data_IF_309011957410
#
_entry.id   IF_309011957410
#
_cell.length_a   1.000
_cell.length_b   1.000
_cell.length_c   1.000
_cell.angle_alpha   90.00
_cell.angle_beta   90.00
_cell.angle_gamma   90.00
#
_symmetry.space_group_name_H-M   'P 1'
#
loop_
_entity.id
_entity.type
_entity.pdbx_description
1 polymer ?
#
# COMPACT_ATOMS: atom_id res chain seq x y z
N UNK A 1 -8.54 -10.77 12.93
CA UNK A 1 -8.43 -9.31 13.00
C UNK A 1 -7.82 -9.13 11.60
N UNK A 2 -8.12 -7.90 11.13
CA UNK A 2 -8.06 -7.84 9.86
C UNK A 2 -5.97 -7.02 9.72
N UNK A 3 -5.39 -7.76 8.95
CA UNK A 3 -4.23 -6.73 8.55
C UNK A 3 -4.11 -6.83 6.91
N UNK A 4 -3.80 -5.52 7.03
CA UNK A 4 -3.51 -4.90 5.38
C UNK A 4 -2.15 -5.47 4.58
N UNK A 5 -2.75 -6.13 3.56
CA UNK A 5 -1.29 -6.44 2.69
C UNK A 5 -0.13 -5.73 2.57
N UNK A 6 -0.81 -4.35 2.55
CA UNK A 6 0.16 -3.17 1.82
C UNK A 6 0.97 -2.57 3.30
N UNK A 7 0.51 -3.05 4.38
CA UNK A 7 1.25 -2.78 5.64
C UNK A 7 2.54 -3.55 5.58
N UNK A 8 1.78 -4.72 5.69
CA UNK A 8 2.88 -6.08 6.12
C UNK A 8 3.87 -6.06 4.82
N UNK A 9 3.60 -5.78 3.45
CA UNK A 9 4.67 -5.76 2.22
C UNK A 9 5.19 -4.59 2.42
N UNK A 10 4.68 -3.23 3.44
CA UNK A 10 5.58 -1.96 3.60
C UNK A 10 6.71 -2.79 4.90
N UNK A 11 6.05 -3.13 5.68
CA UNK A 11 6.61 -3.82 7.00
C UNK A 11 8.23 -4.83 6.31
N UNK A 12 7.47 -5.50 5.62
CA UNK A 12 8.66 -6.21 4.82
C UNK A 12 9.52 -5.69 4.46
N UNK A 13 9.75 -4.56 3.91
CA UNK A 13 10.98 -3.88 3.38
C UNK A 13 11.34 -2.68 3.70
N UNK A 14 10.78 -2.69 5.00
CA UNK A 14 11.49 -1.69 6.20
C UNK A 14 10.96 0.07 6.31
N UNK A 15 10.01 0.22 5.32
CA UNK A 15 9.80 1.44 5.31
C UNK A 15 8.81 1.91 6.67
N UNK A 16 8.84 3.35 6.73
CA UNK A 16 7.59 3.91 7.51
C UNK A 16 6.81 3.90 5.83
N UNK A 17 5.89 4.80 6.93
CA UNK A 17 4.36 5.02 5.72
C UNK A 17 5.19 6.13 5.25
N UNK A 18 5.54 7.37 5.79
CA UNK A 18 5.94 8.50 5.21
C UNK A 18 7.32 8.40 4.46
N UNK A 19 8.19 7.29 4.63
CA UNK A 19 9.33 6.73 3.69
C UNK A 19 8.42 6.11 2.23
N UNK A 20 7.64 5.36 2.44
CA UNK A 20 6.33 4.83 1.59
C UNK A 20 6.26 5.91 0.44
N UNK A 21 5.27 6.95 1.57
CA UNK A 21 4.68 8.01 0.62
C UNK A 21 5.61 8.99 -0.41
N UNK A 22 6.43 9.04 0.04
CA UNK A 22 7.86 9.42 -0.44
C UNK A 22 8.41 8.69 -1.61
N UNK A 23 8.62 7.43 -1.61
CA UNK A 23 8.94 6.81 -2.73
C UNK A 23 7.83 6.42 -4.10
N UNK A 24 6.91 6.57 -3.20
CA UNK A 24 5.57 6.01 -4.20
C UNK A 24 4.88 7.16 -5.40
N UNK A 25 5.00 8.60 -4.07
CA UNK A 25 3.89 9.78 -4.90
C UNK A 25 2.73 9.75 -4.02
N UNK A 26 2.59 8.59 -3.33
CA UNK A 26 1.15 8.49 -2.98
C UNK A 26 0.88 9.37 -1.84
N UNK A 27 -0.60 10.21 -1.55
CA UNK A 27 0.03 10.66 -0.44
C UNK A 27 -0.21 10.15 0.95
N UNK A 28 0.40 10.48 1.84
CA UNK A 28 0.55 9.51 3.52
C UNK A 28 -1.04 10.05 3.71
N UNK A 29 -2.17 10.37 3.79
CA UNK A 29 -3.51 9.96 4.36
C UNK A 29 -4.07 8.53 3.25
N UNK A 30 -3.22 8.53 1.97
CA UNK A 30 -4.22 7.61 1.38
C UNK A 30 -3.59 5.96 2.28
N UNK A 31 -2.04 6.49 2.36
CA UNK A 31 -1.48 4.92 2.77
C UNK A 31 -2.16 4.74 4.11
N UNK A 32 -2.24 5.76 4.53
CA UNK A 32 -2.78 5.35 6.28
C UNK A 32 -4.04 4.88 6.09
N UNK A 33 -4.98 5.14 5.25
CA UNK A 33 -6.60 4.60 5.31
C UNK A 33 -6.50 3.21 4.80
N UNK A 34 -5.60 3.29 3.80
CA UNK A 34 -5.16 1.71 3.04
C UNK A 34 -5.08 0.69 4.75
N UNK A 35 -4.03 1.16 4.93
CA UNK A 35 -3.27 0.29 6.13
C UNK A 35 -4.58 0.09 7.21
N UNK A 36 -5.15 0.79 7.12
CA UNK A 36 -6.48 1.34 8.59
C UNK A 36 -8.07 0.75 7.97
N UNK A 37 -7.77 0.42 6.96
CA UNK A 37 -9.20 -0.47 6.51
C UNK A 37 -10.50 0.94 6.18
N UNK A 38 -10.07 1.95 5.89
CA UNK A 38 -11.21 2.85 5.85
C UNK A 38 -11.02 3.10 4.51
N UNK A 39 -10.26 2.96 3.14
CA UNK A 39 -10.06 2.89 2.21
C UNK A 39 -10.26 1.48 1.67
N UNK A 40 -11.09 0.84 0.69
CA UNK A 40 -10.62 -0.48 -0.27
C UNK A 40 -9.46 -0.63 -1.13
N UNK A 41 -8.48 -0.70 -0.81
CA UNK A 41 -7.03 -1.02 -1.49
C UNK A 41 -7.90 -1.72 -2.75
N UNK A 42 -8.72 -2.55 -2.76
CA UNK A 42 -9.30 -3.35 -4.27
C UNK A 42 -9.98 -2.79 -4.71
N UNK A 43 -10.21 -1.68 -4.73
CA UNK A 43 -11.12 -0.45 -5.64
C UNK A 43 -10.09 0.88 -5.63
N UNK A 44 -9.11 0.76 -5.35
CA UNK A 44 -8.15 2.26 -5.74
C UNK A 44 -8.04 2.08 -7.20
N UNK A 45 -7.71 3.53 -7.68
CA UNK A 45 -7.08 3.21 -9.13
C UNK A 45 -6.09 2.73 -9.59
N UNK A 46 -6.15 1.95 -10.46
CA UNK A 46 -4.85 0.94 -11.00
C UNK A 46 -4.08 2.01 -11.31
N UNK A 47 -3.24 3.28 -11.04
CA UNK A 47 -2.42 3.91 -11.30
C UNK A 47 -1.84 4.26 -9.80
N UNK A 48 -2.71 4.12 -8.74
CA UNK A 48 -2.02 4.46 -7.25
C UNK A 48 -1.34 3.07 -7.04
N UNK A 49 -1.86 1.96 -7.10
CA UNK A 49 -1.58 0.49 -6.63
C UNK A 49 -0.51 0.76 -7.52
N UNK A 50 -0.10 -0.11 -8.53
CA UNK A 50 0.70 0.23 -9.84
C UNK A 50 2.10 1.45 -8.83
N UNK A 51 1.79 2.43 -8.56
CA UNK A 51 2.78 3.31 -7.94
C UNK A 51 3.68 2.99 -6.64
N UNK A 52 2.27 1.75 -6.04
CA UNK A 52 3.05 1.46 -4.39
C UNK A 52 3.78 0.11 -4.66
N UNK A 53 2.60 -0.60 -5.76
CA UNK A 53 3.59 -1.80 -6.51
C UNK A 53 5.26 -1.77 -6.83
N UNK A 54 5.61 -0.48 -7.52
CA UNK A 54 6.70 0.13 -7.69
C UNK A 54 7.61 0.71 -6.69
N UNK A 55 7.24 0.71 -5.52
CA UNK A 55 7.86 1.68 -4.77
C UNK A 55 8.26 0.53 -3.76
N UNK A 56 7.45 -0.24 -3.19
CA UNK A 56 8.13 -1.72 -2.49
C UNK A 56 8.69 -3.02 -3.77
N UNK A 57 8.91 -2.65 -4.36
CA UNK A 57 9.56 -3.35 -5.77
C UNK A 57 9.03 -4.74 -5.11
N UNK A 58 7.24 -5.06 -5.67
CA UNK A 58 6.60 -6.26 -5.63
C UNK A 58 5.52 -6.32 -6.92
N UNK A 59 4.86 -7.13 -6.47
CA UNK A 59 3.93 -7.16 -7.88
C UNK A 59 2.39 -6.30 -6.82
N UNK A 60 1.68 -6.34 -7.42
CA UNK A 60 0.26 -5.78 -7.57
C UNK A 60 -0.35 -6.61 -6.15
N UNK A 61 -0.70 -7.96 -6.47
CA UNK A 61 -0.97 -9.09 -6.34
C UNK A 61 -0.79 -9.04 -4.66
N UNK A 62 0.51 -8.59 -4.16
CA UNK A 62 1.15 -8.68 -3.46
C UNK A 62 0.47 -7.73 -1.97
N UNK A 63 -0.25 -6.75 -2.84
CA UNK A 63 -0.19 -5.53 -1.73
C UNK A 63 -2.37 -5.12 -1.81
N UNK A 64 -2.94 -6.34 -2.79
CA UNK A 64 -3.67 -5.89 -2.97
C UNK A 64 -4.63 -7.19 -2.00
N UNK A 65 -5.72 -6.65 -1.21
CA UNK A 65 -6.24 -7.78 -0.61
C UNK A 65 -7.11 -9.12 -0.66
N UNK A 66 -6.27 -10.28 -1.52
CA UNK A 66 -7.10 -11.16 -1.68
C UNK A 66 -8.16 -12.21 -1.30
N UNK A 67 -9.46 -12.17 -2.20
CA UNK A 67 -10.73 -12.52 -1.21
C UNK A 67 -10.79 -14.03 -1.54
#
# INVERSE_FOLDING_TARGET
MFKSCLKSMREEKGLSQSELSKKSGVPLRNIQAYEQGYNDINKAQVITVLKLAEALDCDVYDIINPR
#
